data_IF_407094629004
#
_entry.id   IF_407094629004
#
_cell.length_a   1.000
_cell.length_b   1.000
_cell.length_c   1.000
_cell.angle_alpha   90.00
_cell.angle_beta   90.00
_cell.angle_gamma   90.00
#
_symmetry.space_group_name_H-M   'P 1'
#
loop_
_entity.id
_entity.type
_entity.pdbx_description
1 polymer ?
#
# COMPACT_ATOMS: atom_id res chain seq x y z
N UNK A 1 11.36 -12.11 -3.66
CA UNK A 1 11.87 -10.78 -4.93
C UNK A 1 12.37 -9.92 -3.90
N UNK A 2 13.53 -9.08 -4.92
CA UNK A 2 14.28 -8.55 -4.97
C UNK A 2 13.67 -6.92 -4.52
N UNK A 3 12.33 -6.52 -5.18
CA UNK A 3 11.54 -5.70 -5.01
C UNK A 3 10.79 -6.15 -3.77
N UNK A 4 11.19 -5.09 -2.59
CA UNK A 4 9.83 -4.88 -1.42
C UNK A 4 9.01 -3.51 -0.92
N UNK A 5 8.56 -3.71 -0.04
CA UNK A 5 8.14 -2.36 0.74
C UNK A 5 8.95 -1.53 1.56
N UNK A 6 9.27 -0.54 1.42
CA UNK A 6 9.95 0.75 1.73
C UNK A 6 9.72 0.85 3.31
N UNK A 7 8.11 0.98 3.20
CA UNK A 7 7.37 1.35 4.40
C UNK A 7 6.66 0.31 4.95
N UNK A 8 5.89 0.44 6.18
CA UNK A 8 4.42 -0.03 6.55
C UNK A 8 3.65 0.50 5.62
N UNK A 9 2.72 -0.09 4.55
CA UNK A 9 2.03 0.71 3.96
C UNK A 9 0.40 0.67 5.14
N UNK A 10 0.55 -0.65 5.49
CA UNK A 10 -1.13 -0.06 6.85
C UNK A 10 -0.72 0.95 7.62
N UNK A 11 0.43 0.92 7.94
CA UNK A 11 0.67 2.06 9.38
C UNK A 11 0.88 3.17 8.33
N UNK A 12 1.11 3.55 7.09
CA UNK A 12 0.85 4.72 6.64
C UNK A 12 -0.32 5.13 6.40
N UNK A 13 -0.78 4.64 5.81
CA UNK A 13 -2.43 4.44 5.69
C UNK A 13 -3.22 4.98 6.41
N UNK A 14 -3.17 4.30 7.92
CA UNK A 14 -3.72 4.67 9.31
C UNK A 14 -3.31 6.12 9.98
N UNK A 15 -1.99 6.46 9.71
CA UNK A 15 -1.50 7.59 10.32
C UNK A 15 -2.09 8.62 9.40
N UNK A 16 -2.22 8.41 7.47
CA UNK A 16 -2.98 9.18 7.37
C UNK A 16 -4.70 9.10 7.44
N UNK A 17 -5.33 8.90 8.30
CA UNK A 17 -6.84 8.49 8.53
C UNK A 17 -7.09 7.68 7.99
N UNK A 18 -6.82 6.74 7.22
CA UNK A 18 -7.36 5.32 6.25
C UNK A 18 -7.29 4.01 7.16
N UNK A 19 -7.84 3.87 7.75
CA UNK A 19 -7.55 2.26 8.85
C UNK A 19 -8.10 1.01 7.69
N UNK A 20 -8.13 -0.47 8.54
CA UNK A 20 -8.93 -1.36 7.21
C UNK A 20 -10.00 -0.84 7.16
N UNK A 21 -10.88 -0.45 8.57
CA UNK A 21 -12.35 -0.32 8.29
C UNK A 21 -13.00 0.57 7.68
N UNK A 22 -11.97 1.51 7.55
CA UNK A 22 -12.40 2.98 6.87
C UNK A 22 -11.99 2.27 5.25
N UNK A 23 -11.49 1.70 4.78
CA UNK A 23 -11.12 1.74 3.58
C UNK A 23 -11.88 0.45 3.29
N UNK A 24 -12.42 -0.40 3.77
CA UNK A 24 -13.12 -1.57 3.68
C UNK A 24 -15.05 -0.87 3.61
N UNK A 25 -15.00 0.02 4.26
CA UNK A 25 -16.33 0.93 4.42
C UNK A 25 -16.58 1.42 3.36
N UNK A 26 -15.45 2.12 2.78
CA UNK A 26 -15.41 3.13 1.82
C UNK A 26 -15.34 2.69 -0.45
N UNK A 27 -15.12 1.02 -0.08
CA UNK A 27 -14.63 0.09 -0.74
C UNK A 27 -13.27 0.75 -1.45
N UNK A 28 -12.39 1.21 -1.14
CA UNK A 28 -11.07 2.00 -1.90
C UNK A 28 -10.26 1.09 -2.14
N UNK A 29 -10.31 -0.06 -1.65
CA UNK A 29 -9.18 -1.45 -1.99
C UNK A 29 -10.42 -2.34 -1.95
N UNK A 30 -10.49 -3.73 -2.82
CA UNK A 30 -10.88 -4.86 -2.26
C UNK A 30 -9.85 -5.87 -1.34
N UNK A 31 -10.50 -6.34 -0.45
CA UNK A 31 -9.93 -7.47 0.91
C UNK A 31 -9.00 -8.13 0.27
N UNK A 32 -8.40 -8.58 -0.78
CA UNK A 32 -7.64 -9.00 -1.57
C UNK A 32 -6.42 -8.44 -1.35
N UNK A 33 -6.45 -7.42 -1.65
CA UNK A 33 -5.26 -6.20 -1.86
C UNK A 33 -5.10 -5.95 -0.58
N UNK A 34 -5.76 -5.87 0.31
CA UNK A 34 -5.03 -6.00 1.96
C UNK A 34 -4.43 -6.37 2.31
N UNK A 35 -5.06 -7.97 2.07
CA UNK A 35 -4.25 -9.04 2.31
C UNK A 35 -2.77 -9.17 1.51
N UNK A 36 -2.44 -8.60 -0.05
CA UNK A 36 -1.35 -8.79 -0.26
C UNK A 36 -0.61 -7.49 0.27
N UNK A 37 -1.01 -6.20 0.55
CA UNK A 37 -0.01 -5.30 1.17
C UNK A 37 0.35 -5.78 2.44
N UNK A 38 -0.69 -6.53 3.27
CA UNK A 38 -0.29 -7.10 4.76
C UNK A 38 0.72 -8.39 4.73
N UNK A 39 0.83 -8.41 3.66
CA UNK A 39 1.67 -10.04 3.71
C UNK A 39 3.09 -9.36 2.92
N UNK A 40 3.00 -8.46 2.48
CA UNK A 40 4.50 -7.31 1.94
C UNK A 40 3.93 -8.00 0.42
N UNK A 41 3.16 -8.55 -0.13
CA UNK A 41 2.83 -8.60 -1.68
C UNK A 41 2.96 -7.82 -2.47
N UNK A 42 3.44 -7.95 -3.59
CA UNK A 42 3.31 -6.87 -4.68
C UNK A 42 1.97 -6.82 -5.21
N UNK A 43 1.50 -5.13 -5.70
CA UNK A 43 0.10 -5.41 -6.68
C UNK A 43 0.27 -4.87 -7.31
N UNK A 44 -1.03 -4.75 -8.23
CA UNK A 44 -1.14 -3.84 -9.51
C UNK A 44 -0.59 -2.48 -9.00
N UNK A 45 -0.10 -1.68 -10.57
CA UNK A 45 0.36 -0.28 -10.62
C UNK A 45 -0.69 0.32 -10.20
N UNK A 46 -1.87 0.24 -10.64
CA UNK A 46 -3.17 1.06 -10.26
C UNK A 46 -3.78 0.95 -8.68
N UNK A 47 -3.19 0.36 -7.67
CA UNK A 47 -3.54 -0.18 -6.72
C UNK A 47 -2.28 0.98 -6.15
N UNK A 48 -1.22 1.03 -6.45
CA UNK A 48 -0.05 1.74 -6.46
C UNK A 48 -0.57 3.31 -6.56
N UNK A 49 -1.29 3.72 -8.10
CA UNK A 49 -1.80 5.06 -7.84
C UNK A 49 -2.47 5.29 -6.82
N UNK A 50 -3.79 4.51 -6.56
CA UNK A 50 -4.53 4.47 -5.24
C UNK A 50 -3.50 5.28 -3.91
N UNK A 51 -2.51 4.13 -3.65
CA UNK A 51 -2.32 4.32 -2.61
C UNK A 51 -1.01 5.94 -2.93
N UNK A 52 -0.30 6.05 -3.37
CA UNK A 52 0.12 7.40 -4.09
C UNK A 52 -0.67 8.63 -4.06
N UNK A 53 -1.90 8.26 -4.33
CA UNK A 53 -3.09 9.32 -4.17
C UNK A 53 -3.63 9.94 -2.61
N UNK A 54 -3.78 8.57 -2.04
CA UNK A 54 -4.43 8.74 -0.52
C UNK A 54 -3.09 9.40 -0.13
N UNK A 55 -1.79 9.06 -0.14
CA UNK A 55 -0.69 9.16 0.89
C UNK A 55 -0.07 10.44 0.63
N UNK A 56 0.04 10.86 -0.54
CA UNK A 56 0.06 11.85 -1.52
C UNK A 56 1.84 11.84 -1.97
N UNK A 57 2.08 11.06 -2.07
CA UNK A 57 3.61 10.42 -2.32
C UNK A 57 3.65 10.07 -3.45
N UNK A 58 4.89 9.70 -3.79
CA UNK A 58 5.64 8.74 -5.16
C UNK A 58 5.62 7.41 -5.16
N UNK A 59 5.52 6.37 -5.69
CA UNK A 59 5.80 5.04 -5.96
C UNK A 59 7.38 5.07 -4.95
N UNK A 60 8.29 5.73 -5.68
CA UNK A 60 9.32 5.59 -4.96
C UNK A 60 9.46 5.37 -3.17
N UNK A 61 8.59 6.22 -2.67
CA UNK A 61 8.59 6.71 -1.48
C UNK A 61 7.99 5.28 -0.64
N UNK A 62 7.33 4.26 -1.45
CA UNK A 62 6.10 3.36 -0.86
C UNK A 62 7.02 1.48 -1.11
N UNK A 63 8.02 1.92 -2.15
CA UNK A 63 9.05 0.63 -2.96
C UNK A 63 9.84 0.64 -2.68
N UNK A 64 11.19 0.05 -2.45
CA UNK A 64 12.51 -0.54 -3.29
C UNK A 64 12.83 -1.62 -3.62
N UNK A 65 14.14 -1.41 -4.64
CA UNK A 65 14.69 -3.00 -4.67
C UNK A 65 15.71 -2.75 -4.00
N UNK A 66 15.80 -3.99 -3.42
CA UNK A 66 17.08 -4.38 -2.75
C UNK A 66 17.90 -5.46 -3.39
N UNK A 67 19.39 -5.18 -3.89
CA UNK A 67 19.80 -6.34 -4.03
C UNK A 67 20.31 -7.03 -3.32
N UNK A 68 20.30 -8.15 -3.66
CA UNK A 68 20.94 -9.51 -2.98
C UNK A 68 21.89 -9.92 -3.18
#
# INVERSE_FOLDING_TARGET
MPIGYKIDILAALKEAGYNTGRIRKEKIMGEAMLQKIRKGKMVSWSVFEKLCDLLDCQPADLIEYVKE
#
